data_IF_900798319641
#
_entry.id   IF_900798319641
#
_cell.length_a   1.000
_cell.length_b   1.000
_cell.length_c   1.000
_cell.angle_alpha   90.00
_cell.angle_beta   90.00
_cell.angle_gamma   90.00
#
_symmetry.space_group_name_H-M   'P 1'
#
loop_
_entity.id
_entity.type
_entity.pdbx_description
1 polymer ?
#
# COMPACT_ATOMS: atom_id res chain seq x y z
N UNK A 1 20.89 -12.14 1.41
CA UNK A 1 20.55 -12.83 1.92
C UNK A 1 19.66 -14.35 1.13
N UNK A 2 20.34 -14.91 0.00
CA UNK A 2 19.84 -15.92 -0.87
C UNK A 2 20.29 -17.04 -0.03
N UNK A 3 21.37 -17.08 0.71
CA UNK A 3 21.37 -18.38 1.40
C UNK A 3 20.29 -19.34 1.98
N UNK A 4 19.83 -18.98 2.73
CA UNK A 4 18.71 -19.70 3.33
C UNK A 4 17.94 -20.66 3.08
N UNK A 5 17.68 -20.42 1.53
CA UNK A 5 16.39 -21.13 0.92
C UNK A 5 17.30 -21.48 -0.19
N UNK A 6 18.23 -21.67 -0.79
CA UNK A 6 19.27 -22.49 -1.39
C UNK A 6 19.26 -24.02 -1.61
N UNK A 7 19.34 -23.88 0.10
CA UNK A 7 19.55 -25.23 0.63
C UNK A 7 18.36 -26.13 1.16
N UNK A 8 18.88 -27.51 0.97
CA UNK A 8 18.20 -28.21 0.81
C UNK A 8 17.01 -28.88 2.50
N UNK A 9 18.18 -27.77 3.58
CA UNK A 9 17.36 -27.29 4.35
C UNK A 9 16.32 -26.73 4.38
N UNK A 10 16.73 -24.99 4.10
CA UNK A 10 16.05 -24.08 3.79
C UNK A 10 14.53 -24.78 2.59
N UNK A 11 14.45 -25.49 1.61
CA UNK A 11 13.33 -26.16 1.48
C UNK A 11 12.44 -27.33 1.67
N UNK A 12 13.52 -27.71 2.58
CA UNK A 12 12.70 -28.82 3.08
C UNK A 12 11.95 -27.50 4.72
N UNK A 13 12.64 -26.31 5.45
CA UNK A 13 12.26 -25.72 6.35
C UNK A 13 10.81 -25.33 5.46
N UNK A 14 10.92 -24.75 4.63
CA UNK A 14 9.50 -23.91 3.60
C UNK A 14 8.62 -25.21 3.36
N UNK A 15 8.69 -26.21 3.16
CA UNK A 15 7.88 -27.58 2.99
C UNK A 15 7.34 -27.73 3.94
N UNK A 16 8.11 -28.20 5.18
CA UNK A 16 7.47 -28.10 6.57
C UNK A 16 6.85 -27.27 7.80
N UNK A 17 7.43 -25.68 7.11
CA UNK A 17 6.35 -24.39 7.26
C UNK A 17 4.56 -24.85 6.33
N UNK A 18 4.91 -24.97 5.50
CA UNK A 18 3.67 -25.56 4.12
C UNK A 18 2.81 -26.18 4.67
N UNK A 19 2.98 -27.09 5.61
CA UNK A 19 1.77 -28.32 6.56
C UNK A 19 1.48 -27.64 7.61
N UNK A 20 0.27 -27.12 7.14
CA UNK A 20 -1.05 -27.26 7.96
C UNK A 20 -0.94 -26.63 9.28
N UNK A 21 -2.02 -25.76 10.23
CA UNK A 21 -2.09 -24.74 11.23
C UNK A 21 -1.23 -23.90 11.61
N UNK A 22 -0.25 -23.23 10.75
CA UNK A 22 0.77 -22.31 10.70
C UNK A 22 0.68 -20.77 9.46
N UNK A 23 -0.29 -21.46 8.40
CA UNK A 23 -0.04 -20.00 7.44
C UNK A 23 0.23 -18.97 8.02
N UNK A 24 -0.65 -18.57 8.89
CA UNK A 24 0.04 -16.68 9.17
C UNK A 24 1.12 -16.52 9.94
N UNK A 25 1.56 -17.36 10.89
CA UNK A 25 2.90 -17.19 11.12
C UNK A 25 4.00 -17.50 10.20
N UNK A 26 3.95 -18.45 9.22
CA UNK A 26 4.85 -19.18 7.96
C UNK A 26 4.78 -17.54 7.18
N UNK A 27 3.60 -16.71 6.87
CA UNK A 27 3.36 -15.74 5.95
C UNK A 27 4.08 -14.86 6.42
N UNK A 28 4.08 -14.67 8.02
CA UNK A 28 4.46 -13.56 8.64
C UNK A 28 5.66 -13.25 8.62
N UNK A 29 6.34 -14.62 9.05
CA UNK A 29 7.69 -15.01 8.68
C UNK A 29 8.58 -14.98 7.63
N UNK A 30 7.91 -15.21 6.61
CA UNK A 30 8.31 -15.16 5.32
C UNK A 30 8.21 -14.07 4.62
N UNK A 31 7.63 -12.98 5.20
CA UNK A 31 7.37 -11.91 4.34
C UNK A 31 8.68 -10.86 5.23
N UNK A 32 8.16 -10.90 6.53
CA UNK A 32 9.56 -10.50 7.75
C UNK A 32 10.90 -10.77 7.29
N UNK A 33 11.00 -12.25 6.65
CA UNK A 33 12.24 -12.30 6.67
C UNK A 33 12.56 -11.72 4.84
N UNK A 34 12.34 -11.71 4.00
CA UNK A 34 12.59 -11.10 2.38
C UNK A 34 13.11 -10.02 2.61
N UNK A 35 14.05 -9.37 2.19
CA UNK A 35 14.56 -7.87 1.93
C UNK A 35 13.76 -7.06 1.24
N UNK A 36 13.73 -5.66 1.79
CA UNK A 36 12.63 -4.83 1.86
C UNK A 36 11.85 -5.06 -0.06
N UNK A 37 13.11 -4.58 -1.05
CA UNK A 37 12.93 -5.20 -2.28
C UNK A 37 12.38 -6.25 -2.45
N UNK A 38 12.55 -7.32 -2.37
CA UNK A 38 12.70 -8.95 -2.82
C UNK A 38 10.35 -9.19 -1.88
N UNK A 39 10.57 -8.74 -0.72
CA UNK A 39 8.99 -8.46 -0.23
C UNK A 39 7.93 -7.73 -1.44
N UNK A 40 8.41 -6.57 -1.46
CA UNK A 40 7.71 -5.78 -2.14
C UNK A 40 7.11 -6.57 -3.85
N UNK A 41 8.49 -6.97 -4.48
CA UNK A 41 8.46 -7.88 -5.28
C UNK A 41 7.35 -9.02 -5.23
N UNK A 42 7.37 -9.39 -4.49
CA UNK A 42 6.63 -10.91 -4.09
C UNK A 42 5.24 -10.33 -3.97
N UNK A 43 5.04 -9.43 -3.14
CA UNK A 43 3.50 -8.91 -2.52
C UNK A 43 2.83 -8.35 -4.14
N UNK A 44 3.73 -8.03 -4.80
CA UNK A 44 3.42 -7.14 -6.63
C UNK A 44 2.88 -8.62 -7.09
N UNK A 45 3.99 -9.71 -7.71
CA UNK A 45 3.40 -10.80 -7.90
C UNK A 45 2.06 -11.29 -7.59
N UNK A 46 1.89 -11.46 -6.06
CA UNK A 46 0.91 -12.35 -5.64
C UNK A 46 -0.53 -10.76 -5.86
N UNK A 47 -0.34 -9.65 -6.04
CA UNK A 47 -1.46 -8.91 -6.73
C UNK A 47 -1.82 -8.92 -8.16
N UNK A 48 -0.62 -9.05 -8.87
CA UNK A 48 -1.31 -8.97 -10.54
C UNK A 48 -1.84 -10.47 -10.65
N UNK A 49 -1.86 -12.14 -9.68
CA UNK A 49 -1.74 -12.96 -9.90
C UNK A 49 -3.49 -13.25 -9.45
N UNK A 50 -3.79 -12.44 -7.98
CA UNK A 50 -5.34 -12.27 -7.44
C UNK A 50 -6.08 -11.19 -7.85
N UNK A 51 -6.23 -11.15 -9.16
CA UNK A 51 -6.98 -10.03 -9.67
C UNK A 51 -8.60 -9.44 -8.65
N UNK A 52 -9.36 -8.32 -8.84
CA UNK A 52 -9.99 -7.68 -7.83
C UNK A 52 -9.64 -7.06 -6.93
N UNK A 53 -9.52 -8.35 -5.70
CA UNK A 53 -9.17 -7.84 -4.45
C UNK A 53 -7.86 -7.07 -3.89
N UNK A 54 -7.04 -7.45 -4.74
CA UNK A 54 -5.29 -6.74 -4.40
C UNK A 54 -4.81 -6.14 -5.44
N UNK A 55 -5.72 -5.03 -6.15
CA UNK A 55 -5.38 -3.76 -6.66
C UNK A 55 -5.17 -2.65 -5.75
N UNK A 56 -5.56 -2.24 -4.38
CA UNK A 56 -4.97 -1.67 -3.35
C UNK A 56 -3.71 -2.26 -3.27
N UNK A 57 -2.94 -3.45 -3.41
CA UNK A 57 -1.66 -3.59 -3.03
C UNK A 57 -0.60 -2.78 -3.61
N UNK A 58 -1.06 -2.67 -5.20
CA UNK A 58 -0.32 -2.08 -6.51
C UNK A 58 -0.25 -0.57 -5.82
N UNK A 59 -1.70 0.05 -5.82
CA UNK A 59 -1.24 1.43 -5.25
C UNK A 59 -0.46 1.25 -4.02
N UNK A 60 -0.48 0.93 -2.96
CA UNK A 60 -0.20 1.04 -1.84
C UNK A 60 1.97 0.80 -2.12
N UNK A 61 1.89 -0.13 -2.65
CA UNK A 61 3.35 -0.69 -2.95
C UNK A 61 3.74 0.98 -3.89
N UNK A 62 2.64 1.12 -4.79
CA UNK A 62 3.79 2.28 -5.79
C UNK A 62 3.95 3.55 -5.02
N UNK A 63 2.79 3.74 -4.39
CA UNK A 63 2.28 5.19 -3.41
C UNK A 63 3.37 5.42 -2.38
N UNK A 64 3.38 4.62 -1.57
CA UNK A 64 3.63 4.32 0.00
C UNK A 64 5.64 4.28 0.16
N UNK A 65 6.19 3.77 -1.29
CA UNK A 65 7.81 3.75 -1.71
C UNK A 65 8.58 4.37 -1.94
N UNK A 66 9.43 5.05 -1.22
CA UNK A 66 10.23 5.99 -2.55
C UNK A 66 10.76 5.74 -3.62
N UNK A 67 10.88 6.60 -4.13
CA UNK A 67 11.43 5.91 -5.77
C UNK A 67 12.33 5.48 -5.93
N UNK A 68 13.75 5.62 -5.06
CA UNK A 68 15.10 4.08 -4.69
C UNK A 68 14.46 2.90 -4.29
N UNK A 69 13.66 2.64 -3.28
CA UNK A 69 12.44 1.35 -2.79
C UNK A 69 11.92 0.89 -3.93
N UNK A 70 11.02 1.42 -4.83
CA UNK A 70 10.31 1.28 -5.73
C UNK A 70 10.98 0.60 -6.93
N UNK A 71 12.29 1.36 -7.20
CA UNK A 71 12.81 0.70 -7.92
C UNK A 71 13.94 -0.25 -7.73
N UNK A 72 14.14 -0.36 -6.54
CA UNK A 72 14.69 -1.83 -6.34
C UNK A 72 14.09 -2.92 -6.19
N UNK A 73 12.36 -2.62 -5.61
CA UNK A 73 11.63 -3.42 -5.94
C UNK A 73 11.26 -4.09 -7.86
N UNK A 74 11.40 -3.30 -8.47
CA UNK A 74 11.63 -3.31 -9.70
C UNK A 74 12.34 -4.31 -10.18
N UNK A 75 13.97 -3.95 -9.93
CA UNK A 75 14.91 -4.63 -9.85
C UNK A 75 14.67 -6.04 -9.16
N UNK A 76 14.53 -6.14 -8.18
CA UNK A 76 14.10 -7.47 -7.82
C UNK A 76 13.06 -8.32 -8.49
N UNK A 77 11.80 -7.59 -8.75
CA UNK A 77 10.86 -8.66 -9.54
C UNK A 77 11.36 -9.09 -10.69
N UNK A 78 12.25 -8.56 -11.51
CA UNK A 78 13.16 -9.17 -13.02
C UNK A 78 13.44 -9.73 -12.27
N UNK A 79 14.52 -10.14 -11.52
CA UNK A 79 15.63 -11.07 -11.17
C UNK A 79 14.79 -12.39 -10.74
N UNK A 80 13.59 -12.32 -9.61
CA UNK A 80 13.04 -13.50 -9.40
C UNK A 80 12.12 -13.92 -10.05
N UNK A 81 10.95 -13.51 -10.87
CA UNK A 81 9.98 -13.59 -11.73
C UNK A 81 10.79 -13.22 -13.73
N UNK A 82 11.91 -12.98 -13.72
CA UNK A 82 12.42 -12.97 -15.45
C UNK A 82 11.32 -11.74 -16.13
N UNK A 83 10.60 -11.00 -15.68
CA UNK A 83 10.01 -10.31 -16.45
C UNK A 83 9.86 -8.81 -15.73
N UNK A 84 8.91 -7.91 -15.90
CA UNK A 84 8.83 -6.73 -15.46
C UNK A 84 7.64 -6.56 -14.51
N UNK A 85 7.23 -5.28 -13.43
CA UNK A 85 6.54 -5.43 -12.76
C UNK A 85 5.06 -4.26 -13.79
N UNK A 86 5.71 -3.62 -14.65
CA UNK A 86 4.83 -3.17 -15.69
C UNK A 86 4.40 -3.95 -16.82
N UNK A 87 4.87 -5.28 -16.79
CA UNK A 87 4.43 -6.20 -17.80
C UNK A 87 2.70 -6.52 -17.47
N UNK A 88 3.40 -7.47 -16.26
CA UNK A 88 2.56 -7.97 -15.27
C UNK A 88 1.00 -6.99 -15.55
N UNK A 89 1.52 -5.92 -14.64
CA UNK A 89 0.28 -4.93 -14.69
C UNK A 89 -0.79 -4.80 -15.91
N UNK A 90 0.05 -4.65 -16.69
CA UNK A 90 -0.38 -4.46 -18.20
C UNK A 90 -1.13 -5.16 -19.07
N UNK A 91 -0.37 -6.62 -18.86
CA UNK A 91 -1.17 -7.58 -19.13
C UNK A 91 -2.51 -8.41 -17.93
N UNK A 92 -2.72 -8.20 -16.90
CA UNK A 92 -3.66 -8.75 -15.62
C UNK A 92 -4.85 -7.90 -15.25
N UNK A 93 -4.59 -6.17 -15.94
CA UNK A 93 -5.34 -5.07 -15.69
C UNK A 93 -6.01 -4.54 -16.62
N UNK A 94 -7.35 -4.25 -16.63
CA UNK A 94 -8.08 -3.53 -17.83
C UNK A 94 -8.54 -2.45 -17.64
N UNK A 95 -9.03 -1.66 -18.75
CA UNK A 95 -9.76 -0.36 -18.16
C UNK A 95 -8.53 0.91 -17.57
N UNK A 96 -9.73 1.22 -16.65
CA UNK A 96 -9.68 2.14 -16.01
C UNK A 96 -8.92 1.92 -14.50
N UNK A 97 -8.45 0.68 -14.59
CA UNK A 97 -7.47 0.24 -13.38
C UNK A 97 -6.13 -0.16 -13.85
N UNK A 98 -6.03 -0.44 -15.48
CA UNK A 98 -4.53 -0.37 -16.15
C UNK A 98 -4.18 0.94 -16.06
N UNK A 99 -5.24 1.95 -16.61
CA UNK A 99 -4.78 3.40 -16.88
C UNK A 99 -4.65 4.06 -15.70
N UNK A 100 -4.64 3.64 -14.69
CA UNK A 100 -4.09 4.13 -12.96
C UNK A 100 -2.69 3.64 -12.47
N UNK A 101 -2.83 1.83 -12.73
CA UNK A 101 -1.87 1.22 -11.92
C UNK A 101 -0.69 1.46 -13.08
N UNK A 102 -0.93 0.82 -14.16
CA UNK A 102 0.17 0.89 -15.26
C UNK A 102 1.42 2.24 -14.69
N UNK A 103 0.70 3.59 -15.16
CA UNK A 103 1.64 4.87 -14.36
C UNK A 103 2.58 4.76 -13.26
N UNK A 104 1.35 4.43 -12.16
CA UNK A 104 2.04 4.61 -10.92
C UNK A 104 3.12 3.19 -10.46
N UNK A 105 3.23 2.11 -10.96
CA UNK A 105 4.24 1.32 -10.54
C UNK A 105 4.99 1.65 -11.86
N UNK A 106 5.31 2.55 -12.86
CA UNK A 106 6.25 2.65 -13.63
C UNK A 106 6.92 3.97 -12.88
N UNK A 107 6.48 4.31 -11.90
CA UNK A 107 6.75 5.54 -11.62
C UNK A 107 8.27 6.18 -11.25
N UNK A 108 8.94 7.01 -11.44
CA UNK A 108 10.22 7.18 -10.51
C UNK A 108 10.04 8.64 -10.36
N UNK A 109 9.10 8.90 -9.34
CA UNK A 109 8.83 10.22 -8.62
C UNK A 109 9.99 11.30 -8.70
N UNK A 110 10.78 12.55 -8.83
CA UNK A 110 11.29 13.63 -8.15
C UNK A 110 10.60 13.52 -6.25
N UNK A 111 11.93 13.46 -5.43
CA UNK A 111 11.46 13.38 -4.26
C UNK A 111 12.06 14.79 -3.33
N UNK A 112 12.00 15.58 -4.08
CA UNK A 112 12.96 16.65 -3.56
C UNK A 112 11.64 17.41 -3.33
N UNK A 113 11.64 18.81 -2.30
CA UNK A 113 10.41 19.91 -1.31
C UNK A 113 9.83 20.94 -2.38
N UNK A 114 10.48 20.79 -3.61
CA UNK A 114 10.32 22.24 -4.35
C UNK A 114 8.99 22.07 -4.71
N UNK A 115 8.14 22.74 -4.70
CA UNK A 115 6.56 22.87 -5.04
C UNK A 115 6.44 24.03 -5.90
N UNK A 116 5.95 24.05 -7.21
CA UNK A 116 5.13 24.76 -7.63
C UNK A 116 3.37 25.58 -7.73
N UNK A 117 3.38 26.23 -6.89
CA UNK A 117 2.73 26.99 -6.31
C UNK A 117 1.14 27.36 -7.51
N UNK A 118 2.02 27.53 -8.80
CA UNK A 118 0.82 28.16 -10.02
C UNK A 118 0.82 27.12 -10.37
N UNK A 119 1.44 26.21 -10.72
CA UNK A 119 1.11 24.94 -11.09
C UNK A 119 -0.17 24.15 -9.91
N UNK A 120 0.22 24.33 -8.62
CA UNK A 120 -0.56 23.30 -7.74
C UNK A 120 -2.16 24.12 -7.64
N UNK A 121 -2.12 25.15 -8.16
CA UNK A 121 -3.50 26.04 -8.11
C UNK A 121 -4.02 25.63 -9.30
N UNK A 122 -3.17 25.19 -10.56
CA UNK A 122 -3.72 24.76 -11.80
C UNK A 122 -4.49 23.84 -11.90
N UNK A 123 -3.42 22.96 -11.35
CA UNK A 123 -3.49 21.53 -11.45
C UNK A 123 -5.14 21.10 -10.63
N UNK A 124 -5.45 21.67 -9.01
CA UNK A 124 -6.50 21.45 -8.01
C UNK A 124 -7.60 22.13 -8.97
N UNK A 125 -7.92 23.03 -10.36
CA UNK A 125 -8.77 23.08 -10.52
C UNK A 125 -9.03 22.19 -11.89
N UNK A 126 -8.04 21.96 -11.75
CA UNK A 126 -8.10 20.65 -13.62
C UNK A 126 -8.77 18.82 -12.59
N UNK A 127 -8.62 18.91 -11.25
CA UNK A 127 -9.08 17.81 -10.38
C UNK A 127 -10.48 18.60 -10.57
N UNK A 128 -10.75 19.05 -9.75
CA UNK A 128 -12.33 19.55 -9.48
C UNK A 128 -12.86 19.54 -10.74
N UNK A 129 -12.78 19.75 -12.03
CA UNK A 129 -13.28 19.88 -13.08
C UNK A 129 -13.63 18.53 -13.39
N UNK A 130 -12.48 17.50 -13.85
CA UNK A 130 -12.52 16.39 -13.77
C UNK A 130 -13.66 15.37 -13.19
N UNK A 131 -13.43 15.79 -11.84
CA UNK A 131 -14.42 14.80 -10.67
C UNK A 131 -15.37 15.10 -10.33
N UNK A 132 -15.99 16.87 -11.04
CA UNK A 132 -17.14 17.03 -11.44
C UNK A 132 -17.89 16.73 -12.58
N UNK A 133 -16.94 16.06 -13.33
CA UNK A 133 -17.53 15.94 -14.49
C UNK A 133 -17.76 14.12 -14.54
N UNK A 134 -17.23 13.55 -13.51
CA UNK A 134 -17.36 11.99 -13.19
C UNK A 134 -16.15 11.39 -14.61
N UNK A 135 -15.23 12.06 -14.77
CA UNK A 135 -14.15 11.66 -15.56
C UNK A 135 -13.08 11.59 -14.80
N UNK A 136 -13.08 10.08 -13.98
CA UNK A 136 -12.12 9.49 -12.79
C UNK A 136 -11.10 8.66 -13.40
N UNK A 137 -10.86 8.61 -14.80
CA UNK A 137 -9.63 7.79 -15.25
C UNK A 137 -9.33 8.66 -16.21
N UNK A 138 -9.54 10.28 -16.19
CA UNK A 138 -8.82 11.48 -17.39
C UNK A 138 -7.02 11.52 -17.31
N UNK A 139 -6.75 11.60 -18.45
CA UNK A 139 -5.00 11.48 -18.55
C UNK A 139 -4.92 12.69 -17.45
N UNK A 140 -4.87 14.29 -17.46
CA UNK A 140 -5.25 14.97 -15.96
C UNK A 140 -4.64 14.18 -14.93
N UNK A 141 -6.05 14.14 -14.46
CA UNK A 141 -6.02 12.98 -13.40
C UNK A 141 -4.89 12.44 -12.67
N UNK A 142 -5.02 11.55 -13.82
CA UNK A 142 -3.93 10.22 -13.72
C UNK A 142 -2.55 10.84 -13.72
N UNK A 143 -2.40 11.60 -14.59
CA UNK A 143 -1.15 12.75 -14.85
C UNK A 143 -0.70 12.93 -13.44
N UNK A 144 -1.11 13.85 -13.08
CA UNK A 144 -0.91 14.19 -11.48
C UNK A 144 -0.96 13.61 -10.21
N UNK A 145 -1.62 12.57 -9.99
CA UNK A 145 -1.34 11.16 -9.40
C UNK A 145 -0.17 10.54 -9.16
N UNK A 146 0.64 10.18 -10.80
CA UNK A 146 1.13 9.19 -11.18
C UNK A 146 3.03 9.78 -11.55
N UNK A 147 2.92 10.93 -11.39
CA UNK A 147 4.01 11.75 -12.31
C UNK A 147 4.74 12.86 -11.20
N UNK A 148 3.65 13.53 -10.33
CA UNK A 148 4.30 14.77 -9.76
C UNK A 148 4.65 14.52 -8.35
N UNK A 149 5.84 15.15 -7.84
CA UNK A 149 6.65 14.82 -6.85
C UNK A 149 5.45 14.49 -5.55
N UNK A 150 5.84 13.96 -4.43
CA UNK A 150 4.73 13.61 -3.24
C UNK A 150 4.87 15.59 -2.66
N UNK A 151 5.75 15.96 -2.66
CA UNK A 151 5.17 17.11 -2.15
C UNK A 151 4.43 18.13 -3.10
N UNK A 152 4.21 17.92 -4.24
CA UNK A 152 3.74 19.25 -5.59
C UNK A 152 2.15 18.63 -5.28
N UNK A 153 2.27 17.20 -5.08
CA UNK A 153 0.96 16.39 -4.76
C UNK A 153 -0.02 16.87 -3.55
N UNK A 154 0.78 16.94 -2.59
CA UNK A 154 0.20 17.90 -1.28
C UNK A 154 -0.13 18.81 -1.48
N UNK A 155 0.90 19.76 -2.06
CA UNK A 155 0.80 21.23 -2.32
C UNK A 155 -0.48 21.76 -3.15
N UNK A 156 -1.14 20.69 -4.68
CA UNK A 156 -2.37 20.60 -5.27
C UNK A 156 -3.67 20.49 -4.28
N UNK A 157 -3.25 19.46 -3.93
CA UNK A 157 -4.56 19.30 -3.08
C UNK A 157 -5.06 20.08 -1.40
N UNK A 158 -3.80 20.46 -1.42
CA UNK A 158 -3.85 22.15 -0.38
C UNK A 158 -4.61 23.02 -0.76
N UNK A 159 -4.09 23.27 -2.01
CA UNK A 159 -5.02 24.37 -2.93
C UNK A 159 -6.54 24.05 -3.55
N UNK A 160 -6.89 22.33 -3.38
CA UNK A 160 -7.77 21.88 -3.72
C UNK A 160 -9.31 21.92 -2.90
N UNK A 161 -8.57 21.74 -1.43
CA UNK A 161 -9.19 22.08 -0.46
C UNK A 161 -9.45 23.48 0.18
N UNK A 162 -8.26 24.55 -0.01
CA UNK A 162 -8.60 25.70 0.16
C UNK A 162 -9.94 26.78 -1.12
N UNK A 163 -9.68 25.93 -2.69
CA UNK A 163 -10.63 26.47 -3.68
C UNK A 163 -11.81 26.18 -3.15
N UNK A 164 -12.45 24.37 -3.11
CA UNK A 164 -13.54 24.45 -2.95
C UNK A 164 -14.13 23.53 -1.86
N UNK A 165 -13.37 24.04 -0.69
CA UNK A 165 -13.72 23.94 0.94
C UNK A 165 -13.54 22.52 1.38
N UNK A 166 -13.10 21.46 0.44
CA UNK A 166 -13.27 20.13 1.04
C UNK A 166 -12.44 19.54 0.42
N UNK A 167 -11.67 18.19 1.16
CA UNK A 167 -10.59 17.09 0.91
C UNK A 167 -10.90 16.43 -0.30
N UNK A 168 -10.28 16.54 -1.64
CA UNK A 168 -10.56 15.65 -2.47
C UNK A 168 -11.29 14.30 -2.28
N UNK A 169 -11.02 13.79 -0.96
CA UNK A 169 -11.59 12.33 -0.99
C UNK A 169 -13.02 12.38 -0.24
N UNK A 170 -13.07 13.37 -0.50
CA UNK A 170 -15.32 13.77 -0.01
C UNK A 170 -15.44 13.96 -1.35
N UNK A 171 -15.29 14.14 -2.49
CA UNK A 171 -15.75 14.58 -3.76
C UNK A 171 -15.52 12.82 -4.64
N UNK A 172 -14.50 12.52 -4.09
CA UNK A 172 -14.47 10.67 -4.57
C UNK A 172 -15.39 10.06 -3.81
N UNK A 173 -16.16 9.94 -3.14
CA UNK A 173 -17.45 9.52 -2.58
C UNK A 173 -18.55 9.31 -3.16
N UNK A 174 -18.94 10.26 -4.22
CA UNK A 174 -20.79 10.11 -4.80
C UNK A 174 -21.38 8.62 -5.22
N UNK A 175 -20.35 7.38 -5.57
CA UNK A 175 -20.64 6.44 -5.38
C UNK A 175 -19.78 5.48 -4.03
N UNK A 176 -20.39 4.77 -2.95
CA UNK A 176 -19.98 4.38 -2.03
C UNK A 176 -19.12 2.53 -2.91
N UNK A 177 -19.94 2.43 -4.09
CA UNK A 177 -19.48 0.91 -4.01
C UNK A 177 -18.93 1.35 -5.55
N UNK A 178 -18.19 2.05 -5.72
CA UNK A 178 -17.82 2.64 -7.08
C UNK A 178 -15.62 2.25 -6.59
N UNK A 179 -15.75 0.96 -6.99
CA UNK A 179 -13.78 0.07 -6.66
C UNK A 179 -13.15 0.88 -7.07
N UNK A 180 -13.22 1.57 -8.61
CA UNK A 180 -12.16 2.43 -8.71
C UNK A 180 -11.77 3.67 -8.26
N UNK A 181 -12.84 4.54 -7.73
CA UNK A 181 -12.97 5.69 -6.90
C UNK A 181 -12.47 4.89 -5.62
N UNK A 182 -12.51 3.72 -4.84
CA UNK A 182 -11.85 3.57 -4.01
C UNK A 182 -10.32 3.76 -4.06
N UNK A 183 -10.09 3.17 -5.03
CA UNK A 183 -8.79 2.95 -5.67
C UNK A 183 -8.12 4.63 -5.76
N UNK A 184 -8.27 5.58 -6.42
CA UNK A 184 -8.19 6.76 -6.33
C UNK A 184 -8.01 7.27 -4.93
N UNK A 185 -9.01 7.23 -3.58
CA UNK A 185 -9.33 7.12 -2.51
C UNK A 185 -7.74 7.27 -1.82
N UNK A 186 -7.46 5.69 -2.04
CA UNK A 186 -6.21 5.11 -1.38
C UNK A 186 -4.88 5.44 -2.16
N UNK A 187 -5.15 5.81 -3.61
CA UNK A 187 -3.57 6.66 -3.84
C UNK A 187 -3.56 7.76 -3.55
N UNK A 188 -4.47 9.06 -3.39
CA UNK A 188 -4.41 10.18 -2.53
C UNK A 188 -3.86 10.06 -1.26
N UNK A 189 -4.48 9.34 -0.07
CA UNK A 189 -3.82 8.74 0.81
C UNK A 189 -2.87 8.38 0.78
N UNK A 190 -2.20 7.22 -0.01
CA UNK A 190 -0.72 6.66 -0.47
C UNK A 190 0.01 8.05 -0.33
N UNK A 191 -0.39 9.13 -0.95
CA UNK A 191 0.78 9.90 -1.88
C UNK A 191 0.96 10.83 -0.57
N UNK A 192 -0.22 11.30 0.12
CA UNK A 192 -0.02 12.23 1.00
C UNK A 192 -0.01 12.31 2.55
N UNK A 193 -0.47 10.64 3.03
CA UNK A 193 -0.54 10.72 4.41
C UNK A 193 -0.64 9.06 4.85
N UNK A 194 0.26 8.39 4.31
CA UNK A 194 0.41 6.97 4.44
C UNK A 194 0.05 6.21 5.94
N UNK A 195 0.26 6.56 6.42
CA UNK A 195 -0.29 7.01 8.17
C UNK A 195 -1.66 6.36 8.11
N UNK A 196 -2.29 7.07 7.29
CA UNK A 196 -4.16 7.58 7.85
C UNK A 196 -4.13 5.97 6.65
N UNK A 197 -3.46 6.01 5.58
CA UNK A 197 -3.93 4.60 4.89
C UNK A 197 -3.48 3.42 5.42
N UNK A 198 -2.64 2.92 6.21
CA UNK A 198 -2.07 1.77 6.78
C UNK A 198 -3.31 2.04 7.94
N UNK A 199 -3.29 2.82 9.02
CA UNK A 199 -4.24 2.48 9.84
C UNK A 199 -5.27 2.07 9.60
N UNK A 200 -6.17 2.42 8.72
CA UNK A 200 -7.75 2.16 7.95
C UNK A 200 -7.52 0.89 7.57
N UNK A 201 -6.39 0.71 6.61
CA UNK A 201 -6.30 -1.34 6.06
C UNK A 201 -6.09 -1.71 7.88
N UNK A 202 -5.52 -1.49 8.52
CA UNK A 202 -5.04 -2.56 9.55
C UNK A 202 -6.62 -2.37 10.91
N UNK A 203 -6.94 -1.31 10.89
CA UNK A 203 -8.52 -1.16 11.16
C UNK A 203 -9.83 -2.01 10.56
N UNK A 204 -9.47 -2.04 9.05
CA UNK A 204 -10.26 -2.51 8.42
C UNK A 204 -10.42 -4.37 8.32
N UNK A 205 -9.11 -4.66 9.03
CA UNK A 205 -8.62 -5.99 9.14
C UNK A 205 -8.89 -6.85 10.29
N UNK A 206 -9.16 -6.00 11.55
CA UNK A 206 -9.31 -6.36 12.41
C UNK A 206 -10.74 -6.72 12.88
N UNK A 207 -11.50 -5.49 12.61
CA UNK A 207 -12.66 -5.14 12.93
C UNK A 207 -14.22 -5.29 12.09
N UNK A 208 -13.35 -6.41 11.25
CA UNK A 208 -14.80 -7.61 10.69
C UNK A 208 -15.26 -8.62 11.27
N UNK A 209 -16.21 -8.82 10.70
CA UNK A 209 -16.86 -10.28 11.57
C UNK A 209 -15.25 -11.72 10.72
N UNK A 210 -14.30 -11.83 11.53
CA UNK A 210 -13.19 -12.35 11.43
C UNK A 210 -12.05 -11.44 11.14
N UNK A 211 -10.74 -11.69 11.26
CA UNK A 211 -9.54 -11.45 10.56
C UNK A 211 -9.44 -11.00 9.50
N UNK A 212 -9.08 -10.38 8.79
CA UNK A 212 -8.28 -10.42 7.39
C UNK A 212 -6.55 -10.67 7.49
N UNK A 213 -6.04 -11.58 8.16
CA UNK A 213 -4.58 -12.13 8.44
C UNK A 213 -3.93 -11.41 7.30
N UNK A 214 -4.34 -11.53 5.94
CA UNK A 214 -3.59 -10.93 5.03
C UNK A 214 -3.15 -9.59 5.08
N UNK A 215 -4.26 -8.98 4.81
CA UNK A 215 -3.39 -7.77 5.20
C UNK A 215 -3.16 -6.98 6.55
N UNK A 216 -3.58 -7.57 7.84
CA UNK A 216 -3.00 -7.23 8.52
C UNK A 216 -1.27 -7.32 8.43
N UNK A 217 -0.92 -8.90 8.47
CA UNK A 217 0.31 -9.24 8.35
C UNK A 217 1.49 -8.59 7.28
N UNK A 218 0.49 -8.45 6.17
CA UNK A 218 1.12 -7.12 5.04
C UNK A 218 1.59 -6.01 5.72
N UNK A 219 0.81 -5.30 6.54
CA UNK A 219 1.02 -3.60 6.57
C UNK A 219 2.14 -4.22 7.95
N UNK A 220 1.84 -4.84 9.21
CA UNK A 220 2.98 -4.92 10.18
C UNK A 220 4.46 -5.48 9.82
N UNK A 221 4.23 -6.69 8.94
CA UNK A 221 5.70 -7.06 7.68
C UNK A 221 6.71 -5.66 7.03
N UNK A 222 5.71 -5.61 6.34
CA UNK A 222 6.35 -4.01 5.76
C UNK A 222 6.37 -2.70 6.07
N UNK A 223 5.71 -2.32 7.59
CA UNK A 223 5.73 -0.95 8.00
C UNK A 223 7.00 -0.95 9.34
N UNK A 224 6.91 -2.47 10.01
CA UNK A 224 7.27 -2.46 11.23
C UNK A 224 9.00 -1.87 11.61
N UNK A 225 9.84 -1.57 10.30
CA UNK A 225 11.02 -0.74 10.18
C UNK A 225 11.02 0.44 10.12
N UNK A 226 9.75 0.79 9.37
CA UNK A 226 9.72 2.11 8.57
C UNK A 226 8.64 3.22 9.65
N UNK A 227 7.85 2.96 9.78
CA UNK A 227 6.66 3.83 10.16
C UNK A 227 5.65 3.09 10.93
N UNK A 228 5.20 2.12 11.38
CA UNK A 228 4.42 1.39 12.08
C UNK A 228 4.35 1.77 13.54
N UNK A 229 4.70 2.63 13.91
CA UNK A 229 4.89 3.47 15.75
C UNK A 229 3.53 4.12 14.85
N UNK A 230 3.85 5.23 14.03
CA UNK A 230 3.04 6.45 13.72
C UNK A 230 1.76 5.64 13.27
N UNK A 231 1.99 4.33 12.30
CA UNK A 231 0.56 3.97 12.06
C UNK A 231 -0.15 3.25 13.17
N UNK A 232 0.55 2.98 13.89
CA UNK A 232 -0.31 2.74 15.80
C UNK A 232 -0.95 3.81 16.36
N UNK A 233 -0.22 4.82 16.64
CA UNK A 233 -0.66 6.15 17.04
C UNK A 233 -1.52 6.80 15.96
N UNK A 234 -2.00 6.34 14.95
CA UNK A 234 -2.90 6.75 14.22
C UNK A 234 -4.34 5.84 14.50
N UNK A 235 -3.74 4.72 14.45
CA UNK A 235 -4.84 3.92 14.88
C UNK A 235 -5.90 3.99 16.21
N UNK A 236 -4.68 4.29 17.04
CA UNK A 236 -5.38 4.71 18.68
C UNK A 236 -5.86 6.06 18.40
N UNK A 237 -5.37 6.89 17.67
CA UNK A 237 -6.88 8.37 17.58
C UNK A 237 -7.64 8.05 16.92
N UNK A 238 -7.80 7.30 16.11
CA UNK A 238 -8.63 6.86 15.52
C UNK A 238 -10.01 5.83 16.11
N UNK A 239 -9.51 4.64 16.53
CA UNK A 239 -10.40 3.50 17.26
C UNK A 239 -10.64 3.70 18.74
N UNK A 240 -9.74 4.90 19.49
CA UNK A 240 -9.74 5.17 20.60
C UNK A 240 -9.34 3.94 21.41
N UNK A 241 -8.59 2.58 21.02
CA UNK A 241 -7.64 1.55 21.26
C UNK A 241 -6.90 1.19 20.88
N UNK A 242 -5.82 1.09 21.73
CA UNK A 242 -4.44 0.92 21.16
C UNK A 242 -3.97 -0.29 20.66
N UNK A 243 -3.59 -0.17 19.15
CA UNK A 243 -3.20 -1.19 18.11
C UNK A 243 -2.80 -2.61 18.58
N UNK A 244 -1.89 -2.74 20.08
CA UNK A 244 -1.27 -3.92 20.56
C UNK A 244 -2.51 -4.22 21.09
N UNK A 245 -3.32 -4.16 22.18
CA UNK A 245 -5.12 -4.15 22.78
C UNK A 245 -5.54 -4.96 21.69
N UNK A 246 -6.08 -4.18 20.51
CA UNK A 246 -6.95 -4.42 19.50
C UNK A 246 -6.43 -5.51 18.89
N UNK A 247 -5.16 -6.23 18.53
CA UNK A 247 -4.34 -6.95 17.81
C UNK A 247 -4.32 -8.56 18.85
N UNK A 248 -4.42 -8.03 20.26
CA UNK A 248 -4.98 -9.41 21.12
C UNK A 248 -6.20 -9.89 20.93
N UNK A 249 -7.10 -8.87 20.81
CA UNK A 249 -8.60 -9.29 20.64
C UNK A 249 -9.30 -10.42 20.35
N UNK A 250 -8.06 -9.51 18.40
CA UNK A 250 -8.63 -10.35 17.18
C UNK A 250 -7.76 -11.16 16.59
N UNK A 251 -6.83 -11.85 17.85
CA UNK A 251 -5.82 -12.63 16.66
C UNK A 251 -5.33 -13.67 18.22
N UNK A 252 -4.60 -15.20 18.13
CA UNK A 252 -4.54 -15.60 19.10
C UNK A 252 -3.15 -16.50 18.59
N UNK A 253 -2.31 -16.84 19.58
CA UNK A 253 -1.66 -17.85 19.19
C UNK A 253 0.20 -17.93 19.62
N UNK A 254 0.80 -18.25 18.28
CA UNK A 254 1.82 -17.24 18.07
C UNK A 254 2.18 -16.14 16.89
N UNK A 255 1.26 -16.18 15.78
CA UNK A 255 0.65 -15.59 14.68
C UNK A 255 0.71 -13.85 15.51
N UNK A 256 -0.15 -13.88 17.13
CA UNK A 256 -0.51 -12.81 17.59
C UNK A 256 0.96 -12.73 18.37
N UNK A 257 1.67 -13.37 19.18
CA UNK A 257 3.07 -12.69 20.05
C UNK A 257 3.80 -12.03 18.59
N UNK A 258 4.19 -12.68 17.89
CA UNK A 258 4.78 -12.31 16.43
C UNK A 258 4.20 -10.99 16.17
N UNK A 259 2.99 -10.55 16.07
CA UNK A 259 2.75 -9.32 15.85
C UNK A 259 3.36 -7.93 16.42
N UNK A 260 2.53 -8.73 17.96
CA UNK A 260 3.23 -7.74 19.28
C UNK A 260 4.76 -7.81 19.07
N UNK A 261 5.56 -8.58 18.76
CA UNK A 261 7.18 -8.30 18.95
C UNK A 261 7.24 -7.33 17.67
N UNK A 262 6.76 -7.28 16.63
CA UNK A 262 6.66 -6.33 15.60
C UNK A 262 6.54 -5.03 15.98
N UNK A 263 5.53 -4.96 16.90
CA UNK A 263 5.08 -3.49 17.39
C UNK A 263 5.81 -3.21 18.37
N UNK A 264 6.95 -4.11 18.75
CA UNK A 264 8.08 -3.33 19.92
C UNK A 264 7.49 -3.48 21.06
N UNK A 265 6.37 -4.70 21.54
CA UNK A 265 6.53 -5.40 22.91
C UNK A 265 7.10 -6.54 22.66
N UNK A 266 8.29 -6.74 23.64
CA UNK A 266 9.07 -7.76 23.97
C UNK A 266 8.19 -7.96 25.38
N UNK A 267 7.44 -9.19 25.64
CA UNK A 267 7.85 -9.94 27.00
C UNK A 267 8.90 -10.10 26.65
N UNK A 268 10.05 -9.93 27.76
CA UNK A 268 11.39 -10.38 28.66
C UNK A 268 10.39 -11.94 29.01
#
# INVERSE_FOLDING_TARGET
>A
MLVLFETPAGFALFKVLNEGKLYEVQRLVHLWALESAERDAFLANEATKKWTSSNQVLVEIACTRSSDQLFSAKKAYHVLYKKSIEEDVAHHTTGDYRKLLLPLVSSHRYEGDEVNLTIAKAEAKILHEKISKKAYNDDDLIRILATRSKAQVNATLNHYKDAFGKDINKDLKEDPKDEFLSLLRSAVKCLTRPEKYFAKIVRLSINKHGTDEGALTRVVATRAEIDLKIVADEYQRRDSVPLDRAIVKDTTGDYEKMLLALLGHNDA
#
